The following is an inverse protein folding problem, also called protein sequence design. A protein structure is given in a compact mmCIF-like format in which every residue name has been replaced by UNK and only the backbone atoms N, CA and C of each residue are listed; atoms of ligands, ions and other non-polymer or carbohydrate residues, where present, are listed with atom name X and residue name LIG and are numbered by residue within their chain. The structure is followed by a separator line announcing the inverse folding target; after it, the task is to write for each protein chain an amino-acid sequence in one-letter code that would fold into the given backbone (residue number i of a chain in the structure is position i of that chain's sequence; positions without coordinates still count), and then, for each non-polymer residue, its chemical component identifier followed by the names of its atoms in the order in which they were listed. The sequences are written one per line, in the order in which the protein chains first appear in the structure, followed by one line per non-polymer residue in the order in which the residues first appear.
data_IF_754283821716
#
_entry.id   IF_754283821716
#
_cell.length_a   1.000
_cell.length_b   1.000
_cell.length_c   1.000
_cell.angle_alpha   90.00
_cell.angle_beta   90.00
_cell.angle_gamma   90.00
#
_symmetry.space_group_name_H-M   'P 1'
#
loop_
_entity.id
_entity.type
_entity.pdbx_description
1 polymer ?
#
# COMPACT_ATOMS: atom_id res chain seq x y z
N UNK A 1 -33.41 37.32 -39.68
CA UNK A 1 -33.29 38.71 -39.76
C UNK A 1 -34.08 39.71 -38.51
N UNK A 2 -33.26 40.33 -38.23
CA UNK A 2 -33.78 41.92 -36.69
C UNK A 2 -32.95 40.63 -35.48
N UNK A 3 -31.98 41.38 -34.63
CA UNK A 3 -31.21 42.43 -34.52
C UNK A 3 -31.95 43.38 -33.52
N UNK A 4 -31.69 43.88 -32.40
CA UNK A 4 -31.01 44.68 -31.63
C UNK A 4 -31.57 44.95 -30.03
N UNK A 5 -31.26 44.50 -29.18
CA UNK A 5 -30.50 45.30 -28.15
C UNK A 5 -31.25 46.68 -27.00
N UNK A 6 -30.84 46.87 -25.78
CA UNK A 6 -30.00 46.89 -24.70
C UNK A 6 -30.60 47.01 -23.58
N UNK A 7 -29.89 46.86 -22.38
CA UNK A 7 -29.86 47.47 -21.00
C UNK A 7 -30.32 47.46 -19.68
N UNK A 8 -29.73 46.89 -18.63
CA UNK A 8 -29.21 47.41 -17.64
C UNK A 8 -30.29 48.30 -16.37
N UNK A 9 -30.28 48.11 -15.19
CA UNK A 9 -29.42 48.00 -14.00
C UNK A 9 -30.30 47.29 -12.71
N UNK A 10 -29.59 46.82 -11.80
CA UNK A 10 -29.52 46.27 -10.64
C UNK A 10 -30.88 46.84 -9.51
N UNK A 11 -30.75 45.86 -8.33
CA UNK A 11 -31.62 46.25 -7.35
C UNK A 11 -32.02 45.03 -6.31
N UNK A 12 -31.75 44.77 -5.38
CA UNK A 12 -32.45 44.45 -3.85
C UNK A 12 -32.02 42.56 -3.95
N UNK A 13 -31.62 42.56 -3.59
CA UNK A 13 -31.48 40.92 -2.71
C UNK A 13 -32.05 40.97 -1.05
N UNK A 14 -33.10 40.87 -0.70
CA UNK A 14 -33.36 40.45 0.82
C UNK A 14 -33.45 39.06 1.35
N UNK A 15 -32.34 39.35 1.83
CA UNK A 15 -32.34 38.30 2.93
C UNK A 15 -33.61 38.05 3.82
N UNK A 16 -33.78 36.81 4.46
CA UNK A 16 -34.80 36.50 5.58
C UNK A 16 -33.83 36.48 6.60
N UNK A 17 -34.25 36.95 7.51
CA UNK A 17 -33.34 36.65 9.06
C UNK A 17 -34.56 35.53 10.50
N UNK A 18 -33.23 34.33 10.91
CA UNK A 18 -34.28 33.84 11.71
C UNK A 18 -34.24 34.36 13.01
N UNK A 19 -35.26 34.44 13.55
CA UNK A 19 -35.27 35.11 15.11
C UNK A 19 -34.21 34.02 16.04
N UNK A 20 -33.50 34.28 16.50
CA UNK A 20 -32.97 33.56 17.90
C UNK A 20 -33.65 34.25 19.15
N UNK A 21 -34.39 33.43 19.92
CA UNK A 21 -34.80 32.98 21.36
C UNK A 21 -33.93 32.85 22.19
N UNK A 22 -33.27 33.52 23.08
CA UNK A 22 -32.32 33.11 24.31
C UNK A 22 -32.67 32.06 25.28
N UNK A 23 -32.74 30.40 24.77
CA UNK A 23 -32.93 29.99 26.01
C UNK A 23 -31.65 29.56 26.77
N UNK A 24 -31.46 30.01 27.64
CA UNK A 24 -29.77 29.58 28.26
C UNK A 24 -29.63 28.07 28.79
N UNK A 25 -29.27 27.18 28.45
CA UNK A 25 -29.32 25.88 28.40
C UNK A 25 -27.72 25.56 29.07
N UNK A 26 -28.00 25.37 30.14
CA UNK A 26 -27.15 25.25 31.30
C UNK A 26 -26.13 23.73 30.89
N UNK A 27 -25.04 24.02 30.32
CA UNK A 27 -23.58 22.75 30.20
C UNK A 27 -23.41 22.20 31.72
N UNK A 28 -24.01 21.12 31.81
CA UNK A 28 -23.07 20.26 32.91
C UNK A 28 -22.02 19.74 32.31
N UNK A 29 -20.55 20.60 32.95
CA UNK A 29 -19.54 19.60 32.92
C UNK A 29 -19.20 18.49 33.25
N UNK A 30 -20.18 16.94 32.26
CA UNK A 30 -19.77 15.91 32.74
C UNK A 30 -18.41 15.36 32.49
N UNK A 31 -17.41 15.79 33.39
CA UNK A 31 -15.66 15.35 32.65
C UNK A 31 -16.02 14.16 31.78
N UNK A 32 -15.59 14.36 30.49
CA UNK A 32 -15.07 13.64 29.58
C UNK A 32 -13.50 12.60 30.25
N UNK A 33 -14.10 11.37 31.35
CA UNK A 33 -12.55 10.49 30.61
C UNK A 33 -12.84 10.40 29.58
N UNK A 34 -11.89 10.25 28.70
CA UNK A 34 -11.89 9.13 27.59
C UNK A 34 -11.79 8.38 27.88
N UNK A 35 -11.91 7.61 27.05
CA UNK A 35 -11.87 5.49 26.78
C UNK A 35 -9.96 5.65 26.92
N UNK A 36 -9.65 4.82 28.37
CA UNK A 36 -8.12 4.46 28.88
C UNK A 36 -7.93 4.12 27.25
N UNK A 37 -6.92 4.91 26.81
CA UNK A 37 -6.08 4.47 25.64
C UNK A 37 -5.94 3.13 25.91
N UNK A 38 -6.16 1.93 25.42
CA UNK A 38 -6.38 0.75 25.46
C UNK A 38 -4.60 0.68 24.52
N UNK A 39 -3.88 0.11 25.48
CA UNK A 39 -2.49 -0.26 25.39
C UNK A 39 -2.09 -0.98 24.00
N UNK A 40 -1.59 -0.11 22.87
CA UNK A 40 -0.95 -0.49 21.80
C UNK A 40 -0.29 -1.63 22.31
N UNK A 41 -0.30 -2.99 22.28
CA UNK A 41 0.71 -3.97 22.43
C UNK A 41 1.88 -3.36 21.50
N UNK A 42 2.91 -2.98 22.10
CA UNK A 42 4.30 -2.89 21.69
C UNK A 42 4.41 -3.71 20.91
N UNK A 43 4.45 -3.34 19.46
CA UNK A 43 5.02 -3.39 18.16
C UNK A 43 6.54 -4.63 18.53
N UNK A 44 6.51 -5.95 18.15
CA UNK A 44 7.29 -6.73 18.93
C UNK A 44 8.99 -6.51 17.94
N UNK A 45 10.29 -6.52 18.85
CA UNK A 45 11.26 -5.94 18.07
C UNK A 45 12.01 -6.77 17.03
N UNK A 46 11.29 -7.90 16.68
CA UNK A 46 12.25 -8.60 16.22
C UNK A 46 10.87 -9.37 15.22
N UNK A 47 11.53 -9.48 13.60
CA UNK A 47 10.54 -10.40 12.56
C UNK A 47 10.03 -11.60 13.12
N UNK A 48 8.51 -11.75 12.80
CA UNK A 48 7.14 -12.65 13.79
C UNK A 48 7.16 -13.88 12.39
N UNK A 49 7.42 -15.00 12.84
CA UNK A 49 7.46 -15.99 12.10
C UNK A 49 6.03 -16.43 11.84
N UNK A 50 5.48 -16.67 10.88
CA UNK A 50 3.71 -16.71 10.74
C UNK A 50 3.69 -18.32 10.21
N UNK A 51 4.86 -19.01 9.76
CA UNK A 51 4.78 -20.14 9.40
C UNK A 51 6.21 -20.53 9.56
N UNK A 52 5.91 -21.83 9.02
CA UNK A 52 7.35 -22.54 8.70
C UNK A 52 8.69 -21.81 7.63
N UNK A 53 8.01 -20.82 6.50
CA UNK A 53 8.70 -20.68 5.64
C UNK A 53 8.37 -19.09 5.61
N UNK A 54 6.93 -18.37 6.39
CA UNK A 54 6.97 -17.07 5.84
C UNK A 54 6.74 -16.51 7.58
N UNK A 55 7.85 -15.33 7.16
CA UNK A 55 8.02 -14.26 8.51
C UNK A 55 7.44 -13.00 7.98
N UNK A 56 7.06 -12.05 8.92
CA UNK A 56 7.01 -10.78 8.42
C UNK A 56 7.22 -9.94 9.77
N UNK A 57 7.77 -8.86 8.91
CA UNK A 57 8.19 -7.96 9.36
C UNK A 57 7.54 -6.62 9.70
N UNK A 58 6.85 -6.41 10.73
CA UNK A 58 5.82 -5.65 11.16
C UNK A 58 6.12 -3.81 10.68
N UNK A 59 5.05 -3.66 10.69
CA UNK A 59 4.88 -2.00 10.40
C UNK A 59 5.72 -1.43 11.98
N UNK A 60 6.37 -0.39 11.54
CA UNK A 60 6.85 0.12 13.29
C UNK A 60 8.23 -0.33 13.30
N UNK A 61 8.49 -1.89 13.29
CA UNK A 61 9.74 -2.63 13.19
C UNK A 61 11.14 -1.89 11.62
N UNK A 62 12.27 -1.80 12.23
CA UNK A 62 13.49 -1.54 11.31
C UNK A 62 13.52 -1.89 9.84
N UNK A 63 12.99 -1.32 8.83
CA UNK A 63 12.85 -1.22 7.39
C UNK A 63 11.43 -1.40 6.73
N UNK A 64 10.46 -1.48 8.37
CA UNK A 64 9.15 -2.12 7.51
C UNK A 64 8.26 -0.59 8.05
N UNK A 65 7.88 0.26 6.49
CA UNK A 65 6.98 1.37 7.03
C UNK A 65 5.51 0.50 6.78
N UNK A 66 5.31 -0.49 5.91
CA UNK A 66 3.93 -1.24 5.78
C UNK A 66 4.45 -2.67 6.25
N UNK A 67 3.40 -3.75 6.80
CA UNK A 67 3.72 -4.69 6.77
C UNK A 67 4.60 -5.83 5.78
N UNK A 68 6.21 -6.00 6.12
CA UNK A 68 7.13 -6.90 4.62
C UNK A 68 6.92 -8.44 5.01
N UNK A 69 6.38 -9.09 4.21
CA UNK A 69 6.17 -10.52 4.00
C UNK A 69 7.70 -11.26 3.54
N UNK A 70 8.09 -12.19 4.21
CA UNK A 70 9.66 -12.95 4.02
C UNK A 70 9.17 -14.03 4.18
N UNK A 71 9.17 -15.02 2.42
CA UNK A 71 8.85 -16.15 2.40
C UNK A 71 10.20 -17.02 2.11
N UNK A 72 10.87 -17.82 2.63
CA UNK A 72 12.23 -18.41 2.17
C UNK A 72 11.46 -20.24 2.11
N UNK A 73 12.22 -20.22 0.56
CA UNK A 73 12.41 -21.53 0.07
C UNK A 73 13.95 -22.22 0.04
N UNK A 74 13.92 -23.45 -0.62
CA UNK A 74 15.72 -24.01 -0.79
C UNK A 74 16.34 -23.24 -1.31
N UNK A 75 15.89 -22.45 -2.73
CA UNK A 75 16.27 -22.08 -3.97
C UNK A 75 16.41 -20.57 -4.04
N UNK A 76 15.46 -19.96 -3.18
CA UNK A 76 15.15 -18.64 -3.01
C UNK A 76 14.36 -18.05 -2.02
N UNK A 77 14.61 -16.53 -2.15
CA UNK A 77 13.54 -15.82 -0.80
C UNK A 77 13.21 -15.03 -1.80
N UNK A 78 11.86 -14.07 -0.92
CA UNK A 78 10.61 -13.47 -2.28
C UNK A 78 10.41 -12.59 -0.93
N UNK A 79 10.76 -11.61 -0.89
CA UNK A 79 9.99 -9.77 -0.08
C UNK A 79 9.52 -9.80 -0.70
N UNK A 80 8.28 -9.50 -0.24
CA UNK A 80 6.85 -8.85 -0.57
C UNK A 80 6.74 -7.43 0.20
N UNK A 81 6.92 -6.39 -0.24
CA UNK A 81 6.86 -5.39 0.01
C UNK A 81 7.79 -4.79 0.79
N UNK A 82 8.94 -3.45 0.23
CA UNK A 82 9.68 -3.03 0.45
C UNK A 82 10.34 -1.70 1.62
N UNK A 83 9.29 -1.33 2.17
CA UNK A 83 9.49 -0.22 2.53
C UNK A 83 9.89 1.23 1.59
N UNK A 84 9.99 2.53 2.52
CA UNK A 84 10.16 3.67 1.79
C UNK A 84 11.40 3.98 1.84
N UNK A 85 11.99 3.51 0.49
CA UNK A 85 13.32 4.01 0.53
C UNK A 85 14.28 3.22 0.75
N UNK A 86 16.00 3.71 0.77
CA UNK A 86 16.88 3.02 0.43
C UNK A 86 17.11 1.98 1.87
N UNK A 87 17.31 3.38 2.59
CA UNK A 87 17.71 2.55 4.00
C UNK A 87 16.50 1.11 4.31
N UNK A 88 15.10 1.75 3.96
CA UNK A 88 14.56 0.16 4.65
C UNK A 88 14.66 -0.98 3.97
N UNK A 89 14.88 -0.57 1.89
CA UNK A 89 15.67 -1.36 1.45
C UNK A 89 17.12 -2.52 1.96
N UNK A 90 17.87 -1.97 2.39
CA UNK A 90 18.97 -2.27 2.51
C UNK A 90 18.43 -2.89 4.50
N UNK A 91 17.67 -3.07 5.07
CA UNK A 91 17.25 -3.48 5.84
C UNK A 91 16.60 -4.87 6.07
N UNK A 92 15.64 -4.55 5.01
CA UNK A 92 14.76 -5.74 4.74
C UNK A 92 15.67 -7.03 4.23
N UNK A 93 16.73 -6.12 2.76
CA UNK A 93 17.59 -7.37 2.46
C UNK A 93 18.21 -8.18 2.98
N UNK A 94 19.06 -7.72 4.61
CA UNK A 94 19.81 -7.90 5.25
C UNK A 94 19.19 -9.06 6.12
N UNK A 95 17.82 -8.48 6.95
CA UNK A 95 16.62 -9.75 7.13
C UNK A 95 16.96 -10.69 6.52
N UNK A 96 16.25 -10.69 4.92
CA UNK A 96 15.97 -11.77 3.78
C UNK A 96 17.37 -12.53 3.98
N UNK A 97 18.67 -11.91 3.83
CA UNK A 97 19.63 -13.15 4.14
C UNK A 97 20.23 -13.70 5.49
N UNK A 98 19.60 -13.41 6.75
CA UNK A 98 19.64 -13.66 7.75
C UNK A 98 19.17 -14.55 7.99
N UNK A 99 17.72 -15.01 7.48
CA UNK A 99 17.11 -15.89 7.25
C UNK A 99 17.09 -17.02 6.13
N UNK A 100 17.38 -16.67 5.16
CA UNK A 100 18.19 -17.72 4.23
C UNK A 100 19.51 -17.48 3.95
N UNK A 101 20.63 -18.13 4.82
CA UNK A 101 22.36 -17.83 4.69
C UNK A 101 22.37 -18.88 3.59
N UNK A 102 23.19 -18.15 2.20
CA UNK A 102 23.67 -18.35 1.62
C UNK A 102 23.04 -17.82 0.32
N UNK A 103 23.38 -18.58 -0.96
CA UNK A 103 22.90 -18.21 -2.42
C UNK A 103 22.07 -18.36 -2.65
N UNK A 104 20.53 -17.85 -2.65
CA UNK A 104 19.35 -17.91 -2.90
C UNK A 104 19.14 -16.70 -3.65
N UNK A 105 18.56 -17.00 -4.97
CA UNK A 105 17.90 -16.10 -5.60
C UNK A 105 16.99 -14.96 -4.76
N UNK A 106 17.50 -13.69 -5.09
CA UNK A 106 16.37 -12.64 -4.19
C UNK A 106 15.66 -12.01 -4.58
N UNK A 107 14.20 -12.35 -4.84
CA UNK A 107 13.19 -11.65 -5.57
C UNK A 107 12.37 -10.81 -4.72
N UNK A 108 12.31 -9.29 -5.37
CA UNK A 108 11.48 -8.47 -4.30
C UNK A 108 10.74 -8.29 -5.32
N UNK A 109 8.95 -8.18 -4.96
CA UNK A 109 8.23 -7.75 -5.34
C UNK A 109 6.95 -7.01 -4.35
N UNK A 110 6.01 -6.14 -4.71
CA UNK A 110 5.20 -5.22 -3.79
C UNK A 110 3.63 -5.79 -3.93
N UNK A 111 3.00 -5.75 -3.47
CA UNK A 111 1.38 -5.95 -3.11
C UNK A 111 0.66 -4.73 -4.53
N UNK A 112 1.27 -3.41 -4.27
CA UNK A 112 1.22 -2.33 -5.02
C UNK A 112 1.99 -1.36 -4.82
N UNK A 113 2.09 -0.33 -6.00
CA UNK A 113 3.26 0.90 -6.14
C UNK A 113 3.01 2.10 -5.36
N UNK A 114 2.67 1.61 -4.21
CA UNK A 114 2.95 2.83 -3.45
C UNK A 114 3.93 3.13 -2.50
N UNK A 115 4.35 3.80 -2.35
CA UNK A 115 6.01 4.51 -1.82
C UNK A 115 6.54 2.86 -1.11
N UNK A 116 5.72 2.93 0.05
CA UNK A 116 5.95 2.52 1.37
C UNK A 116 5.70 1.10 1.33
N UNK A 117 5.38 0.90 0.08
CA UNK A 117 5.29 -0.44 -0.53
C UNK A 117 6.47 -1.37 -1.86
N UNK A 118 6.82 0.25 -2.37
CA UNK A 118 7.73 -0.69 -3.77
C UNK A 118 9.24 0.88 -3.81
N UNK A 119 8.89 1.49 -2.94
CA UNK A 119 10.10 2.69 -3.31
C UNK A 119 11.79 2.02 -2.58
N UNK A 120 11.65 1.25 -1.73
CA UNK A 120 12.80 0.43 -1.03
C UNK A 120 13.15 -0.49 -1.58
N UNK A 121 12.84 -1.18 -2.75
CA UNK A 121 13.65 -1.72 -3.75
C UNK A 121 15.21 -0.90 -4.43
N UNK A 122 15.01 0.19 -4.15
CA UNK A 122 16.49 1.02 -4.51
C UNK A 122 17.37 0.66 -3.44
N UNK A 123 16.86 0.24 -1.96
CA UNK A 123 18.22 -0.41 -1.64
C UNK A 123 18.87 -1.77 -1.49
N UNK A 124 17.97 -2.57 -2.52
CA UNK A 124 18.20 -3.96 -2.27
C UNK A 124 19.28 -3.69 -3.09
N UNK A 125 20.35 -5.32 -3.42
CA UNK A 125 21.40 -5.47 -3.54
C UNK A 125 21.20 -5.20 -5.29
N UNK A 126 21.69 -4.64 -6.40
CA UNK A 126 21.69 -5.36 -7.32
C UNK A 126 21.42 -6.31 -8.20
N UNK A 127 21.85 -7.27 -7.50
CA UNK A 127 21.57 -8.89 -7.81
C UNK A 127 19.73 -9.14 -7.30
N UNK A 128 19.41 -8.46 -6.95
CA UNK A 128 18.02 -8.75 -6.16
C UNK A 128 16.97 -8.66 -7.71
N UNK A 129 16.15 -9.42 -7.82
CA UNK A 129 15.39 -9.57 -8.95
C UNK A 129 13.87 -9.45 -9.07
N UNK A 130 13.35 -7.78 -9.14
CA UNK A 130 12.42 -7.01 -9.24
C UNK A 130 11.85 -7.72 -10.06
N UNK A 131 10.19 -7.94 -9.17
CA UNK A 131 9.17 -8.30 -10.21
C UNK A 131 7.93 -7.78 -9.75
N UNK A 132 7.02 -7.67 -10.79
CA UNK A 132 6.48 -6.01 -11.14
C UNK A 132 5.34 -6.67 -11.95
N UNK A 133 3.66 -6.46 -11.56
CA UNK A 133 2.75 -6.20 -12.36
C UNK A 133 2.95 -5.35 -13.46
N UNK A 134 2.22 -6.11 -14.58
CA UNK A 134 1.87 -4.76 -15.64
C UNK A 134 1.02 -3.65 -15.47
N UNK A 135 -0.16 -4.08 -14.44
CA UNK A 135 -0.81 -3.19 -13.64
C UNK A 135 -0.37 -2.06 -12.91
N UNK A 136 0.81 -2.27 -12.11
CA UNK A 136 1.44 -1.47 -11.28
C UNK A 136 2.42 -0.90 -12.51
N UNK A 137 3.43 -1.29 -13.13
CA UNK A 137 4.49 -0.35 -13.91
C UNK A 137 3.18 0.45 -14.95
N UNK A 138 2.32 0.35 -14.93
CA UNK A 138 1.49 1.28 -15.57
C UNK A 138 0.84 2.48 -14.99
N UNK A 139 0.34 2.02 -13.62
CA UNK A 139 0.61 2.86 -12.38
C UNK A 139 1.49 4.57 -12.42
N UNK A 140 2.65 3.68 -12.46
CA UNK A 140 4.02 4.32 -12.46
C UNK A 140 4.21 5.26 -13.24
N UNK A 141 4.20 4.67 -14.56
CA UNK A 141 4.18 5.58 -15.75
C UNK A 141 3.12 6.84 -15.65
N UNK A 142 1.73 6.61 -15.47
CA UNK A 142 0.66 7.11 -15.73
C UNK A 142 0.52 8.31 -14.92
N UNK A 143 0.96 7.85 -13.59
CA UNK A 143 0.94 8.96 -12.60
C UNK A 143 2.63 9.93 -12.89
N UNK A 144 3.19 9.49 -12.94
CA UNK A 144 4.68 10.07 -13.52
C UNK A 144 4.95 10.06 -12.04
N UNK A 145 4.73 8.89 -11.05
CA UNK A 145 5.42 7.91 -9.84
C UNK A 145 7.06 8.00 -9.90
N UNK A 146 7.58 7.67 -10.91
CA UNK A 146 8.81 7.33 -11.25
C UNK A 146 9.91 9.06 -11.11
N UNK A 147 8.78 9.88 -11.79
CA UNK A 147 9.38 11.45 -11.72
C UNK A 147 9.36 12.23 -10.54
N UNK A 148 8.46 11.31 -9.46
CA UNK A 148 8.28 12.02 -8.05
C UNK A 148 7.51 12.72 -7.86
N UNK A 149 6.39 12.57 -8.90
CA UNK A 149 4.76 13.21 -9.35
C UNK A 149 3.90 12.27 -8.07
N UNK A 150 2.39 12.75 -8.08
CA UNK A 150 1.16 12.05 -7.73
C UNK A 150 1.52 11.26 -6.28
N UNK A 151 1.22 10.19 -5.97
CA UNK A 151 1.50 9.66 -4.73
C UNK A 151 2.74 9.69 -4.20
N UNK A 152 3.83 10.07 -4.77
CA UNK A 152 5.29 9.86 -4.60
C UNK A 152 5.76 11.36 -3.54
N UNK A 153 4.68 12.63 -4.73
CA UNK A 153 4.96 14.01 -4.09
C UNK A 153 3.92 14.19 -2.62
N UNK A 154 2.65 13.38 -2.61
CA UNK A 154 2.04 13.21 -1.55
C UNK A 154 2.76 12.80 -0.40
N UNK A 155 3.55 11.68 -0.35
CA UNK A 155 4.35 11.24 0.45
C UNK A 155 5.74 12.23 0.56
N UNK A 156 6.18 12.58 0.06
CA UNK A 156 7.49 13.61 0.90
C UNK A 156 6.65 14.91 1.21
N UNK A 157 5.74 15.29 1.20
CA UNK A 157 4.95 16.21 2.14
C UNK A 157 4.67 15.78 3.51
N UNK A 158 4.47 14.47 3.75
CA UNK A 158 4.11 14.03 4.93
C UNK A 158 5.10 14.02 5.67
N UNK A 159 4.99 14.67 7.41
CA UNK A 159 5.81 14.56 8.64
C UNK A 159 7.15 13.36 8.12
N UNK A 160 8.44 13.69 8.46
CA UNK A 160 9.38 12.70 8.25
C UNK A 160 9.57 12.17 7.34
N UNK A 161 8.41 11.67 6.23
CA UNK A 161 8.94 10.81 5.18
C UNK A 161 9.75 11.42 3.83
N UNK A 162 10.06 12.50 3.64
CA UNK A 162 10.80 13.14 3.14
C UNK A 162 12.44 12.81 3.08
N UNK A 163 12.84 12.30 4.34
CA UNK A 163 14.10 12.14 4.90
C UNK A 163 13.76 10.01 4.77
N UNK A 164 13.25 9.51 5.25
CA UNK A 164 12.93 8.43 4.26
C UNK A 164 13.40 7.88 3.15
N UNK A 165 12.55 9.41 2.62
CA UNK A 165 12.71 8.60 0.73
C UNK A 165 13.69 9.08 -0.41
N UNK A 166 15.10 10.18 1.18
CA UNK A 166 16.26 10.05 0.15
C UNK A 166 16.92 9.02 -0.67
N UNK A 167 17.19 9.69 -1.78
CA UNK A 167 17.80 8.58 -2.79
C UNK A 167 16.89 7.01 -3.53
N UNK A 168 15.05 7.67 -2.78
CA UNK A 168 14.54 6.15 -3.39
C UNK A 168 13.70 6.85 -4.84
N UNK A 169 14.17 5.56 -5.33
CA UNK A 169 13.87 5.31 -6.63
C UNK A 169 12.72 4.11 -6.55
N UNK A 170 11.56 3.90 -8.18
CA UNK A 170 11.19 2.92 -8.54
C UNK A 170 12.66 1.92 -9.23
N UNK A 171 12.60 1.04 -8.75
CA UNK A 171 13.91 0.39 -9.81
C UNK A 171 13.10 -0.43 -11.46
N UNK A 172 13.73 -0.39 -12.18
CA UNK A 172 13.22 -1.12 -13.11
C UNK A 172 13.15 -2.48 -12.84
N UNK A 173 11.66 -3.41 -13.53
CA UNK A 173 11.44 -4.39 -13.43
C UNK A 173 12.31 -5.46 -14.05
N UNK A 174 13.23 -6.48 -13.56
CA UNK A 174 13.29 -7.39 -14.27
C UNK A 174 12.41 -8.58 -14.61
N UNK A 175 11.49 -8.48 -13.79
CA UNK A 175 10.75 -9.25 -14.63
C UNK A 175 9.17 -8.79 -14.69
N UNK A 176 8.54 -9.20 -15.48
CA UNK A 176 7.08 -8.41 -15.68
C UNK A 176 6.59 -9.24 -15.76
N UNK A 177 4.90 -9.38 -15.40
CA UNK A 177 3.74 -10.25 -15.22
C UNK A 177 2.63 -9.47 -15.60
N UNK A 178 1.42 -10.32 -15.91
CA UNK A 178 0.06 -9.96 -15.95
C UNK A 178 -0.69 -11.58 -15.99
N UNK A 179 -1.58 -10.94 -15.49
CA UNK A 179 -2.89 -12.14 -14.65
C UNK A 179 -2.09 -12.51 -13.42
N UNK A 180 -2.33 -14.38 -13.24
CA UNK A 180 -1.54 -14.75 -12.17
C UNK A 180 -0.09 -14.93 -12.69
N UNK A 181 0.84 -15.07 -11.48
CA UNK A 181 1.97 -15.80 -11.99
C UNK A 181 2.50 -16.56 -10.12
N UNK A 182 3.59 -17.12 -10.97
CA UNK A 182 4.21 -18.02 -10.20
C UNK A 182 5.14 -17.90 -9.48
N UNK A 183 6.13 -17.99 -8.30
CA UNK A 183 7.08 -18.07 -8.07
C UNK A 183 7.41 -19.51 -6.77
N UNK A 184 8.15 -20.32 -7.90
CA UNK A 184 8.89 -21.37 -6.75
C UNK A 184 10.61 -21.27 -6.45
N UNK A 185 10.30 -20.73 -4.90
CA UNK A 185 11.40 -20.76 -4.08
C UNK A 185 12.28 -22.19 -3.84
N UNK A 186 11.76 -23.05 -4.38
CA UNK A 186 12.68 -24.30 -4.54
C UNK A 186 11.64 -25.39 -2.74
N UNK A 187 11.00 -25.64 -3.50
CA UNK A 187 9.63 -26.80 -2.38
C UNK A 187 8.75 -25.35 -1.76
N UNK A 188 8.53 -24.44 -1.80
CA UNK A 188 7.75 -23.39 -1.33
C UNK A 188 7.01 -22.83 -2.33
N UNK A 189 6.04 -22.51 -3.05
CA UNK A 189 5.21 -21.62 -3.94
C UNK A 189 4.66 -20.76 -3.42
N UNK A 190 4.72 -19.29 -4.37
CA UNK A 190 4.02 -17.98 -4.00
C UNK A 190 3.51 -17.36 -5.06
N UNK A 191 1.75 -17.74 -5.02
CA UNK A 191 0.94 -17.41 -6.24
C UNK A 191 1.28 -16.21 -6.24
N UNK A 192 1.16 -15.38 -7.49
CA UNK A 192 0.62 -14.03 -7.19
C UNK A 192 -0.55 -13.90 -8.01
N UNK A 193 -1.49 -13.28 -7.54
CA UNK A 193 -2.85 -13.09 -7.96
C UNK A 193 -2.95 -11.10 -8.19
N UNK A 194 -2.98 -11.14 -9.45
CA UNK A 194 -3.95 -9.66 -9.69
C UNK A 194 -5.12 -9.92 -9.38
N UNK A 195 -5.79 -9.16 -8.26
CA UNK A 195 -6.76 -8.64 -7.66
C UNK A 195 -7.76 -7.67 -8.37
N UNK A 196 -6.68 -7.05 -9.49
CA UNK A 196 -7.63 -5.73 -10.35
C UNK A 196 -7.68 -4.97 -9.23
N UNK A 197 -8.26 -3.69 -10.01
CA UNK A 197 -8.26 -2.40 -9.75
C UNK A 197 -8.94 -1.91 -8.50
N UNK A 198 -8.40 -2.43 -7.10
CA UNK A 198 -9.58 -2.31 -6.06
C UNK A 198 -8.83 -1.16 -5.35
N UNK A 199 -7.55 -0.86 -4.57
CA UNK A 199 -7.17 0.02 -3.67
C UNK A 199 -5.66 0.89 -5.42
N UNK A 200 -5.67 -0.14 -6.17
CA UNK A 200 -4.54 0.46 -7.06
C UNK A 200 -4.78 -0.33 -8.44
N UNK A 201 -4.31 0.07 -9.62
CA UNK A 201 -4.10 -0.70 -10.74
C UNK A 201 -3.85 -1.57 -10.79
N UNK A 202 -3.14 -2.36 -10.38
CA UNK A 202 -1.94 -3.16 -10.14
C UNK A 202 -1.95 -3.92 -8.79
N UNK A 203 -2.92 -4.59 -8.04
CA UNK A 203 -2.79 -4.61 -6.79
C UNK A 203 -3.06 -6.18 -7.05
N UNK A 204 -1.78 -7.02 -6.59
CA UNK A 204 -1.47 -8.14 -6.51
C UNK A 204 -1.66 -9.04 -4.72
N UNK A 205 -2.68 -10.04 -4.34
CA UNK A 205 -2.37 -10.67 -3.86
C UNK A 205 -0.86 -11.57 -3.73
N UNK A 206 -0.24 -12.05 -2.56
CA UNK A 206 0.66 -13.34 -2.40
C UNK A 206 -0.29 -14.11 -1.73
N UNK A 207 -0.10 -15.79 -2.55
CA UNK A 207 -0.82 -16.99 -1.35
C UNK A 207 0.72 -17.57 -1.10
N UNK A 208 1.07 -18.07 -0.03
CA UNK A 208 1.78 -19.10 -0.10
C UNK A 208 1.27 -20.41 0.31
N UNK A 209 1.26 -21.30 -0.77
CA UNK A 209 0.62 -22.52 -1.00
C UNK A 209 1.06 -23.37 0.19
N UNK A 210 -0.05 -23.93 0.47
CA UNK A 210 0.28 -25.01 2.15
C UNK A 210 0.10 -24.65 3.11
N UNK A 211 0.35 -23.32 3.64
CA UNK A 211 1.05 -22.80 4.36
C UNK A 211 -0.41 -21.68 4.78
N UNK A 212 -1.88 -21.57 4.64
CA UNK A 212 -2.20 -20.75 4.74
C UNK A 212 -2.27 -18.99 4.91
N UNK A 213 -0.90 -18.92 4.79
CA UNK A 213 -1.24 -17.07 4.38
C UNK A 213 -1.31 -16.51 3.55
N UNK A 214 -1.36 -15.42 3.08
CA UNK A 214 -1.82 -14.69 2.23
C UNK A 214 -1.58 -12.87 2.54
N UNK A 215 -0.52 -12.80 1.93
CA UNK A 215 -0.69 -10.92 1.70
C UNK A 215 -1.37 -10.23 1.05
N UNK A 216 -2.18 -9.24 1.15
CA UNK A 216 -3.34 -8.84 0.30
C UNK A 216 -3.19 -7.01 0.00
N UNK A 217 -1.66 -6.45 1.00
CA UNK A 217 -1.66 -5.18 0.98
C UNK A 217 -2.99 -4.37 1.42
N UNK A 218 -3.10 -3.49 0.92
CA UNK A 218 -4.16 -2.66 1.35
C UNK A 218 -5.43 -2.64 0.47
N UNK A 219 -5.90 -4.02 -0.22
CA UNK A 219 -6.81 -4.46 -0.66
C UNK A 219 -7.61 -5.01 0.62
N UNK A 220 -7.08 -5.40 1.62
CA UNK A 220 -7.93 -6.07 2.69
C UNK A 220 -6.83 -5.56 3.80
N UNK A 221 -7.46 -4.60 4.92
CA UNK A 221 -6.82 -3.52 5.73
C UNK A 221 -7.87 -3.48 6.89
N UNK A 222 -7.69 -3.30 8.40
CA UNK A 222 -8.08 -3.29 9.57
C UNK A 222 -9.17 -1.66 9.26
N UNK A 223 -8.32 -0.39 8.86
CA UNK A 223 -8.92 0.75 8.57
C UNK A 223 -8.70 1.30 7.18
N UNK A 224 -8.97 0.61 6.17
CA UNK A 224 -8.97 1.02 4.38
C UNK A 224 -9.08 2.69 4.37
N UNK A 225 -7.75 2.84 4.01
CA UNK A 225 -8.13 4.42 3.89
C UNK A 225 -8.65 4.34 2.56
N UNK A 226 -9.86 5.87 2.26
CA UNK A 226 -10.66 5.61 0.91
C UNK A 226 -10.11 4.78 -0.08
N UNK A 227 -11.30 4.63 -1.17
CA UNK A 227 -11.50 4.03 -1.87
C UNK A 227 -10.99 5.08 -3.48
N UNK A 228 -10.34 5.23 -4.38
CA UNK A 228 -9.53 5.51 -5.44
C UNK A 228 -9.06 6.93 -5.18
N UNK A 229 -8.82 8.00 -5.14
CA UNK A 229 -8.42 9.38 -5.63
C UNK A 229 -7.28 8.82 -6.66
N UNK A 230 -7.77 9.88 -7.91
CA UNK A 230 -6.99 10.04 -9.02
C UNK A 230 -5.50 10.69 -8.84
N UNK A 231 -5.01 10.55 -7.23
CA UNK A 231 -3.71 10.99 -7.04
C UNK A 231 -3.02 10.03 -6.72
N UNK A 232 -3.94 8.84 -6.14
CA UNK A 232 -3.64 7.72 -5.46
C UNK A 232 -3.59 7.04 -6.44
N UNK A 233 -4.47 6.32 -7.69
CA UNK A 233 -3.54 5.63 -8.43
C UNK A 233 -4.08 6.07 -10.31
N UNK A 234 -4.06 5.45 -11.38
CA UNK A 234 -4.78 5.23 -12.69
C UNK A 234 -5.58 5.17 -12.74
N UNK A 235 -6.26 4.13 -12.05
CA UNK A 235 -7.51 3.64 -12.50
C UNK A 235 -8.64 3.54 -11.63
N UNK A 236 -9.68 4.04 -11.97
CA UNK A 236 -10.67 3.77 -10.85
C UNK A 236 -11.23 2.65 -10.66
N UNK A 237 -11.63 2.76 -9.12
CA UNK A 237 -12.29 1.39 -8.43
C UNK A 237 -13.68 2.12 -8.06
N UNK A 238 -14.20 0.73 -8.00
CA UNK A 238 -15.83 0.94 -7.29
C UNK A 238 -15.96 0.26 -6.26
N UNK A 239 -16.76 0.17 -5.56
CA UNK A 239 -17.32 -0.87 -4.09
C UNK A 239 -17.68 -2.48 -4.67
N UNK A 240 -17.70 -2.66 -5.70
CA UNK A 240 -18.53 -3.57 -6.38
C UNK A 240 -16.88 -4.43 -7.12
N UNK A 241 -16.32 -4.01 -7.40
CA UNK A 241 -14.94 -4.23 -7.83
C UNK A 241 -14.03 -4.78 -6.82
N UNK A 242 -13.90 -4.09 -5.52
CA UNK A 242 -12.93 -3.87 -3.86
C UNK A 242 -14.07 -5.79 -3.51
N UNK A 243 -15.43 -5.87 -3.37
CA UNK A 243 -15.81 -7.00 -3.40
C UNK A 243 -15.70 -7.73 -4.43
N UNK A 244 -15.45 -8.22 -5.27
CA UNK A 244 -15.47 -8.98 -5.95
C UNK A 244 -13.60 -9.69 -5.97
N UNK A 245 -12.87 -8.67 -5.14
CA UNK A 245 -11.53 -8.95 -5.34
C UNK A 245 -11.13 -9.77 -3.88
N UNK A 246 -12.05 -8.97 -2.84
CA UNK A 246 -12.11 -10.04 -1.78
C UNK A 246 -12.95 -11.24 -1.84
N UNK A 247 -13.63 -11.30 -2.67
CA UNK A 247 -14.45 -12.91 -2.30
C UNK A 247 -13.31 -13.69 -3.40
N UNK A 248 -12.02 -13.32 -4.16
CA UNK A 248 -11.42 -13.74 -4.64
C UNK A 248 -10.58 -14.28 -3.83
N UNK A 249 -10.13 -13.89 -2.68
CA UNK A 249 -9.46 -14.27 -1.34
C UNK A 249 -9.83 -15.05 -0.71
N UNK A 250 -11.13 -14.69 -0.46
CA UNK A 250 -12.12 -15.49 0.69
C UNK A 250 -12.20 -16.62 -0.16
N UNK A 251 -12.11 -17.37 -1.84
CA UNK A 251 -12.54 -18.34 -2.63
C UNK A 251 -11.37 -18.92 -2.18
N UNK A 252 -9.90 -18.55 -1.79
CA UNK A 252 -8.86 -19.29 -1.48
C UNK A 252 -9.26 -20.43 -0.40
N UNK A 253 -9.01 -21.34 -0.55
CA UNK A 253 -9.08 -22.74 0.39
C UNK A 253 -7.67 -23.03 1.00
N UNK A 254 -8.61 -22.47 2.69
CA UNK A 254 -6.80 -23.33 2.99
C UNK A 254 -6.80 -24.92 2.98
N UNK A 255 -5.69 -24.91 2.50
CA UNK A 255 -4.94 -26.15 1.81
C UNK A 255 -4.62 -26.93 3.27
#
# INVERSE_FOLDING_TARGET
MGLCLPGCRLGGMSYMKPAFSRTAVALALAGCLGPPALAQDSVPTEPVALSEHVTVVLEGQPGAQSNVGIVVGSKGVLVIDSGLGPRNGAILADVARRLAPGRSSLYVAATHFHPEHMMGESGFPESAIIVRSVGQQLDIDATGAAEGRGVVELFRQLPGRAADMEGAVYRTADLLFEGDALIDLGGVRVRLMELGPTHTRGDVGFSVEGEGVVFTGDVAMESPIGINSARLTSAPSSAGVGLGSLEGVLGLKPR
#
